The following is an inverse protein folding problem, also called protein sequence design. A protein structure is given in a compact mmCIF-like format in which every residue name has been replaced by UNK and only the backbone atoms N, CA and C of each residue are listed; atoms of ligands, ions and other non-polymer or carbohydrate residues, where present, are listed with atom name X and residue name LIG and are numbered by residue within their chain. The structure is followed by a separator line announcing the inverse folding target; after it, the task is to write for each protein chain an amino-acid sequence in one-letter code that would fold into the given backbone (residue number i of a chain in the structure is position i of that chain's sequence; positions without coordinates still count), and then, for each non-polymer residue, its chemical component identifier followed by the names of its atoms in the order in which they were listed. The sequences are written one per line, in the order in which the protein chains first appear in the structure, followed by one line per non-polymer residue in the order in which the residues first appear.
data_IF_132763834997
#
_entry.id   IF_132763834997
#
_cell.length_a   1.000
_cell.length_b   1.000
_cell.length_c   1.000
_cell.angle_alpha   90.00
_cell.angle_beta   90.00
_cell.angle_gamma   90.00
#
_symmetry.space_group_name_H-M   'P 1'
#
loop_
_entity.id
_entity.type
_entity.pdbx_description
1 polymer ?
#
# COMPACT_ATOMS: atom_id res chain seq x y z
N UNK A 1 -10.69 -12.90 5.89
CA UNK A 1 -10.54 -11.67 6.91
C UNK A 1 -9.39 -11.77 8.09
N UNK A 2 -8.69 -12.63 8.63
CA UNK A 2 -7.87 -13.01 9.47
C UNK A 2 -6.57 -12.45 8.87
N UNK A 3 -6.37 -12.83 7.54
CA UNK A 3 -4.86 -11.98 7.19
C UNK A 3 -4.74 -10.59 6.63
N UNK A 4 -5.70 -10.22 6.66
CA UNK A 4 -6.24 -8.68 6.33
C UNK A 4 -6.12 -7.48 7.52
N UNK A 5 -6.27 -8.32 8.62
CA UNK A 5 -5.78 -7.96 9.88
C UNK A 5 -4.87 -8.24 10.11
N UNK A 6 -4.17 -9.57 10.26
CA UNK A 6 -2.42 -9.15 10.32
C UNK A 6 -1.96 -8.42 9.62
N UNK A 7 -2.29 -8.11 8.24
CA UNK A 7 -1.56 -6.99 7.45
C UNK A 7 -1.47 -5.78 8.16
N UNK A 8 -2.65 -5.42 8.52
CA UNK A 8 -2.71 -4.10 9.29
C UNK A 8 -1.70 -3.59 10.57
N UNK A 9 -1.22 -5.36 11.10
CA UNK A 9 -0.45 -4.92 12.44
C UNK A 9 -1.31 -5.63 13.57
N UNK A 10 -2.90 -5.68 13.47
CA UNK A 10 -3.50 -5.60 14.67
C UNK A 10 -3.13 -7.48 15.53
N UNK A 11 -2.85 -7.46 16.39
CA UNK A 11 -2.58 -9.22 17.15
C UNK A 11 -2.46 -10.10 16.71
N UNK A 12 -1.44 -9.88 15.55
CA UNK A 12 -0.72 -10.92 14.49
C UNK A 12 -0.37 -11.70 14.91
N UNK A 13 0.75 -11.40 15.96
CA UNK A 13 1.69 -12.12 16.97
C UNK A 13 0.68 -13.15 17.94
N UNK A 14 -0.60 -12.82 18.44
CA UNK A 14 -1.43 -13.45 19.27
C UNK A 14 -2.40 -14.90 18.11
N UNK A 15 -2.29 -14.47 17.12
CA UNK A 15 -3.12 -14.80 16.10
C UNK A 15 -1.76 -16.24 15.72
N UNK A 16 -0.89 -15.97 15.69
CA UNK A 16 0.25 -16.89 15.54
C UNK A 16 0.61 -17.53 16.38
N UNK A 17 0.69 -17.11 17.81
CA UNK A 17 0.79 -18.07 18.88
C UNK A 17 -0.14 -19.07 19.06
N UNK A 18 -1.74 -18.62 18.67
CA UNK A 18 -2.73 -19.45 18.42
C UNK A 18 -2.59 -20.59 17.34
N UNK A 19 -2.06 -20.43 16.23
CA UNK A 19 -1.58 -21.64 15.43
C UNK A 19 -0.14 -21.86 15.77
N UNK A 20 0.54 -21.91 16.86
CA UNK A 20 1.46 -23.26 17.45
C UNK A 20 0.96 -24.58 17.20
N UNK A 21 1.98 -25.93 17.60
CA UNK A 21 1.86 -26.99 18.11
C UNK A 21 0.70 -27.32 19.57
N UNK A 22 0.52 -27.87 19.78
CA UNK A 22 0.02 -28.56 21.12
C UNK A 22 -1.44 -27.47 21.20
N UNK A 23 -2.22 -27.16 20.35
CA UNK A 23 -3.69 -26.44 20.65
C UNK A 23 -4.47 -27.63 20.41
N UNK A 24 -5.91 -27.68 21.20
CA UNK A 24 -7.22 -27.92 20.90
C UNK A 24 -7.74 -27.91 19.52
N UNK A 25 -7.24 -29.39 19.33
CA UNK A 25 -8.59 -29.49 18.07
C UNK A 25 -9.89 -29.01 18.09
N UNK A 26 -10.36 -28.95 16.71
CA UNK A 26 -11.82 -29.07 16.76
C UNK A 26 -12.48 -30.44 17.16
N UNK A 27 -13.54 -30.58 17.82
CA UNK A 27 -14.08 -32.28 18.04
C UNK A 27 -14.50 -33.09 16.84
N UNK A 28 -14.70 -32.28 15.82
CA UNK A 28 -15.48 -32.58 14.41
C UNK A 28 -13.89 -32.80 13.58
N UNK A 29 -12.66 -32.70 13.94
CA UNK A 29 -11.80 -33.06 12.92
C UNK A 29 -11.12 -34.28 13.26
N UNK A 30 -11.67 -35.50 13.72
CA UNK A 30 -11.24 -36.40 14.03
C UNK A 30 -9.74 -36.84 14.54
N UNK A 31 -9.04 -35.84 14.70
CA UNK A 31 -8.35 -35.67 15.46
C UNK A 31 -8.25 -35.98 17.08
N UNK A 32 -7.55 -36.82 17.72
CA UNK A 32 -8.28 -37.42 18.92
C UNK A 32 -6.80 -36.57 20.15
N UNK A 33 -5.76 -36.39 19.68
CA UNK A 33 -4.41 -35.84 20.25
C UNK A 33 -4.59 -34.57 20.11
N UNK A 34 -4.04 -33.76 21.19
CA UNK A 34 -3.77 -32.03 21.10
C UNK A 34 -2.75 -31.60 20.28
N UNK A 35 -3.07 -32.48 19.11
CA UNK A 35 -1.91 -31.86 18.09
C UNK A 35 -1.92 -30.60 17.07
N UNK A 36 -3.04 -30.09 16.57
CA UNK A 36 -3.60 -29.30 16.20
C UNK A 36 -2.65 -28.05 16.12
N UNK A 37 -2.03 -27.28 15.14
CA UNK A 37 -0.79 -25.98 15.21
C UNK A 37 0.32 -26.95 14.83
N UNK A 38 1.11 -25.67 14.09
CA UNK A 38 2.07 -25.99 13.93
C UNK A 38 3.47 -24.88 13.97
N UNK A 39 4.60 -25.57 14.29
CA UNK A 39 5.64 -24.13 14.80
C UNK A 39 5.83 -23.27 13.61
N UNK A 40 5.38 -24.21 12.29
CA UNK A 40 6.16 -23.24 10.87
C UNK A 40 5.21 -22.04 10.92
N UNK A 41 4.02 -21.96 12.24
CA UNK A 41 3.15 -20.63 11.87
C UNK A 41 4.63 -19.69 11.99
N UNK A 42 5.48 -19.44 12.46
CA UNK A 42 6.71 -18.86 12.89
C UNK A 42 7.19 -18.06 11.57
N UNK A 43 6.95 -18.72 10.83
CA UNK A 43 7.83 -18.84 9.52
C UNK A 43 7.02 -18.39 8.46
N UNK A 44 5.94 -18.80 8.72
CA UNK A 44 4.16 -18.19 7.75
C UNK A 44 4.21 -16.82 8.20
N UNK A 45 3.73 -16.57 9.37
CA UNK A 45 3.70 -15.15 10.26
C UNK A 45 4.45 -14.16 9.78
N UNK A 46 5.89 -14.19 10.11
CA UNK A 46 7.20 -13.57 10.12
C UNK A 46 7.33 -13.33 8.69
N UNK A 47 7.12 -13.91 7.84
CA UNK A 47 7.69 -14.17 6.10
C UNK A 47 6.32 -12.94 5.46
N UNK A 48 5.43 -13.59 6.34
CA UNK A 48 4.09 -12.56 5.42
C UNK A 48 3.93 -11.09 6.34
N UNK A 49 4.25 -10.94 7.16
CA UNK A 49 4.24 -9.20 7.82
C UNK A 49 5.32 -8.39 7.23
N UNK A 50 6.28 -9.36 6.87
CA UNK A 50 7.75 -8.58 6.29
C UNK A 50 7.13 -8.19 4.46
N UNK A 51 6.81 -9.31 3.91
CA UNK A 51 6.76 -9.16 2.53
C UNK A 51 5.40 -7.88 2.43
N UNK A 52 4.13 -8.19 3.53
CA UNK A 52 3.14 -7.04 3.40
C UNK A 52 3.82 -5.27 3.77
N UNK A 53 4.92 -5.79 4.69
CA UNK A 53 5.40 -3.99 4.99
C UNK A 53 5.84 -3.66 3.75
N UNK A 54 6.79 -4.68 2.92
CA UNK A 54 7.76 -3.94 2.29
C UNK A 54 6.35 -3.77 0.84
N UNK A 55 5.77 -4.21 0.55
CA UNK A 55 4.19 -4.34 -0.35
C UNK A 55 3.69 -2.53 -0.10
N UNK A 56 3.65 -2.41 0.76
CA UNK A 56 3.08 -1.28 1.65
C UNK A 56 3.75 -0.24 1.13
N UNK A 57 4.88 -0.34 1.81
CA UNK A 57 5.75 0.90 1.99
C UNK A 57 5.82 1.34 0.30
N UNK A 58 6.28 -0.14 -0.26
CA UNK A 58 6.04 0.53 -1.84
C UNK A 58 5.58 1.52 -2.70
N UNK A 59 3.84 0.54 -1.90
CA UNK A 59 2.55 1.20 -2.63
C UNK A 59 2.90 2.88 -2.18
N UNK A 60 3.19 3.18 -0.64
CA UNK A 60 2.73 4.50 0.32
C UNK A 60 4.27 5.41 -0.71
N UNK A 61 5.16 5.05 -1.22
CA UNK A 61 6.18 5.92 -1.57
C UNK A 61 6.12 6.18 -3.00
N UNK A 62 5.35 4.99 -3.99
CA UNK A 62 4.75 5.16 -4.89
C UNK A 62 3.87 6.62 -5.67
N UNK A 63 2.74 5.84 -4.43
CA UNK A 63 1.54 7.27 -4.25
C UNK A 63 2.05 8.35 -3.94
N UNK A 64 3.18 8.88 -3.03
CA UNK A 64 3.57 10.03 -2.40
C UNK A 64 4.42 10.59 -3.44
N UNK A 65 5.24 9.70 -4.46
CA UNK A 65 5.65 10.61 -5.31
C UNK A 65 4.98 11.20 -6.74
N UNK A 66 3.47 10.01 -7.05
CA UNK A 66 2.70 10.77 -7.50
C UNK A 66 2.29 11.89 -7.61
N UNK A 67 1.60 12.00 -5.98
CA UNK A 67 0.95 13.35 -5.27
C UNK A 67 2.07 14.27 -5.61
N UNK A 68 3.59 13.93 -5.35
CA UNK A 68 4.40 15.22 -4.89
C UNK A 68 4.81 15.86 -6.91
N UNK A 69 4.75 15.28 -7.26
CA UNK A 69 4.95 15.36 -9.09
C UNK A 69 3.58 15.77 -9.11
N UNK A 70 2.58 15.99 -8.97
CA UNK A 70 1.10 16.13 -9.34
C UNK A 70 1.47 17.73 -8.43
N UNK A 71 1.99 17.95 -7.38
CA UNK A 71 1.61 19.51 -6.62
C UNK A 71 3.21 20.31 -7.24
N UNK A 72 4.27 19.36 -8.16
CA UNK A 72 5.65 20.14 -7.85
C UNK A 72 5.30 20.61 -9.87
N UNK A 73 4.42 19.59 -10.55
CA UNK A 73 4.18 20.09 -11.65
C UNK A 73 3.27 21.46 -11.86
N UNK A 74 2.59 21.71 -10.90
CA UNK A 74 2.40 23.09 -11.03
C UNK A 74 2.89 24.52 -11.11
N UNK A 75 4.42 24.37 -10.66
CA UNK A 75 4.74 25.60 -10.73
C UNK A 75 6.52 25.52 -11.51
N UNK A 76 6.50 24.81 -12.47
CA UNK A 76 7.74 24.94 -13.71
C UNK A 76 7.22 24.10 -14.88
N UNK A 77 6.63 24.29 -15.99
CA UNK A 77 7.47 25.22 -16.79
C UNK A 77 7.48 25.49 -18.20
N UNK A 78 5.79 25.39 -18.45
CA UNK A 78 4.84 26.34 -19.20
C UNK A 78 3.77 26.06 -19.30
N UNK A 79 3.18 26.41 -17.69
CA UNK A 79 1.69 26.42 -17.69
C UNK A 79 0.57 27.64 -18.45
N UNK A 80 -0.51 26.82 -18.95
CA UNK A 80 -1.32 27.75 -19.91
C UNK A 80 -1.47 29.02 -19.40
N UNK A 81 -1.02 29.89 -18.20
CA UNK A 81 -1.32 31.34 -17.95
C UNK A 81 -0.17 31.72 -18.56
N UNK A 82 1.26 30.93 -19.05
CA UNK A 82 1.90 32.02 -19.91
C UNK A 82 1.92 31.91 -21.28
N UNK A 83 0.80 31.11 -21.57
CA UNK A 83 0.38 31.06 -22.91
C UNK A 83 -0.40 32.01 -22.87
N UNK A 84 -1.51 32.14 -22.28
CA UNK A 84 -2.49 33.46 -22.50
C UNK A 84 -2.39 34.82 -21.80
N UNK A 85 -0.62 34.89 -21.29
CA UNK A 85 0.22 36.11 -21.55
C UNK A 85 0.80 35.91 -22.78
N UNK A 86 1.43 35.62 -23.39
CA UNK A 86 1.78 35.84 -24.82
C UNK A 86 1.20 35.57 -25.74
N UNK A 87 -0.17 34.82 -25.88
CA UNK A 87 -1.59 35.06 -26.94
C UNK A 87 -2.16 36.49 -27.14
N UNK A 88 -2.06 36.94 -25.61
CA UNK A 88 -2.63 38.80 -25.63
C UNK A 88 -1.85 39.47 -25.83
N UNK A 89 -0.41 39.59 -25.58
CA UNK A 89 0.85 40.03 -25.90
C UNK A 89 0.57 39.99 -27.68
N UNK A 90 0.89 38.87 -28.05
CA UNK A 90 0.80 38.56 -29.25
C UNK A 90 -0.26 39.03 -30.49
N UNK A 91 -1.57 38.93 -29.70
CA UNK A 91 -3.10 39.66 -30.83
C UNK A 91 -2.60 41.09 -30.31
N UNK A 92 -1.83 42.38 -29.86
CA UNK A 92 -1.57 43.21 -30.00
C UNK A 92 -0.68 43.80 -31.11
N UNK A 93 0.25 42.61 -32.05
CA UNK A 93 0.89 42.74 -33.16
C UNK A 93 0.71 42.20 -34.08
N UNK A 94 -0.50 41.40 -34.05
CA UNK A 94 -0.81 40.85 -35.44
C UNK A 94 -2.41 41.12 -35.88
N UNK A 95 -2.95 42.17 -35.59
CA UNK A 95 -4.16 42.08 -35.44
C UNK A 95 -5.06 41.12 -36.60
N UNK A 96 -4.75 40.25 -37.58
CA UNK A 96 -4.83 39.56 -38.67
C UNK A 96 -5.35 37.96 -38.07
N UNK A 97 -4.59 38.02 -36.89
CA UNK A 97 -4.71 36.55 -36.23
C UNK A 97 -5.67 35.96 -35.49
N UNK A 98 -7.13 36.69 -35.83
CA UNK A 98 -7.99 36.14 -35.61
C UNK A 98 -8.89 35.06 -36.21
#
# INVERSE_FOLDING_TARGET
MLLFRSATGEAWHEIMLSCLSGKPCDQNSGIKEDECGNEFAYFYFVSFIFLCSFLMLNLFVAVIMDNFEYLTRDSSILGPHHLDEYVRVWAEYDPAAW
#
